data_IF_901177476508
#
_entry.id   IF_901177476508
#
_cell.length_a   1.000
_cell.length_b   1.000
_cell.length_c   1.000
_cell.angle_alpha   90.00
_cell.angle_beta   90.00
_cell.angle_gamma   90.00
#
_symmetry.space_group_name_H-M   'P 1'
#
loop_
_entity.id
_entity.type
_entity.pdbx_description
1 polymer ?
#
# COMPACT_ATOMS: atom_id res chain seq x y z
N UNK A 1 -59.51 50.17 19.60
CA UNK A 1 -59.92 50.20 18.13
C UNK A 1 -58.22 49.24 18.27
N UNK A 2 -58.29 48.14 17.81
CA UNK A 2 -57.14 47.30 17.71
C UNK A 2 -56.82 46.44 16.54
N UNK A 3 -55.68 47.24 16.05
CA UNK A 3 -54.84 47.15 14.54
C UNK A 3 -54.28 45.71 14.63
N UNK A 4 -55.17 44.72 14.03
CA UNK A 4 -54.82 43.17 13.81
C UNK A 4 -53.48 43.38 12.89
N UNK A 5 -52.46 43.19 12.75
CA UNK A 5 -51.39 43.16 11.60
C UNK A 5 -51.23 41.93 11.31
N UNK A 6 -51.61 41.47 10.06
CA UNK A 6 -51.46 40.30 9.37
C UNK A 6 -50.45 40.17 8.94
N UNK A 7 -49.51 39.01 9.40
CA UNK A 7 -47.75 38.86 8.84
C UNK A 7 -48.46 37.61 7.78
N UNK A 8 -48.32 38.58 6.35
CA UNK A 8 -48.19 37.40 4.69
C UNK A 8 -47.08 36.35 5.26
N UNK A 9 -47.64 35.52 6.00
CA UNK A 9 -46.13 34.22 5.45
C UNK A 9 -46.83 33.69 4.34
N UNK A 10 -45.37 33.89 3.36
CA UNK A 10 -45.94 33.88 1.77
C UNK A 10 -45.79 32.59 1.68
N UNK A 11 -46.58 31.89 1.17
CA UNK A 11 -46.69 30.35 0.77
C UNK A 11 -45.99 30.20 0.00
N UNK A 12 -44.87 29.49 0.73
CA UNK A 12 -44.03 28.75 -0.35
C UNK A 12 -45.10 27.93 -1.44
N UNK A 13 -44.48 27.52 -3.14
CA UNK A 13 -45.42 26.80 -3.91
C UNK A 13 -44.89 25.24 -3.21
N UNK A 14 -46.02 24.37 -3.28
CA UNK A 14 -45.74 23.10 -3.21
C UNK A 14 -44.27 22.94 -4.02
N UNK A 15 -44.43 23.10 -4.98
CA UNK A 15 -43.48 22.95 -6.30
C UNK A 15 -41.78 23.34 -6.00
N UNK A 16 -42.09 24.83 -5.60
CA UNK A 16 -40.93 25.37 -5.04
C UNK A 16 -40.04 24.95 -3.66
N UNK A 17 -40.85 24.98 -2.73
CA UNK A 17 -40.48 23.96 -1.44
C UNK A 17 -39.93 22.58 -1.95
N UNK A 18 -40.30 21.92 -3.04
CA UNK A 18 -39.39 20.40 -3.55
C UNK A 18 -37.91 20.92 -3.61
N UNK A 19 -38.47 21.75 -4.75
CA UNK A 19 -36.73 21.71 -5.27
C UNK A 19 -35.78 22.47 -4.17
N UNK A 20 -36.39 23.24 -3.37
CA UNK A 20 -35.84 23.69 -2.29
C UNK A 20 -35.02 23.01 -1.32
N UNK A 21 -35.68 22.00 -1.01
CA UNK A 21 -35.09 20.96 -0.11
C UNK A 21 -34.58 19.82 -0.86
N UNK A 22 -34.29 19.65 -2.32
CA UNK A 22 -33.87 18.95 -2.58
C UNK A 22 -32.37 19.47 -2.82
N UNK A 23 -32.67 20.33 -3.20
CA UNK A 23 -31.30 21.36 -3.64
C UNK A 23 -30.30 21.71 -2.81
N UNK A 24 -30.80 21.48 -1.06
CA UNK A 24 -30.18 21.30 0.11
C UNK A 24 -29.70 19.99 -0.08
N UNK A 25 -29.88 19.18 -0.02
CA UNK A 25 -29.79 17.51 0.17
C UNK A 25 -29.05 17.05 -0.72
N UNK A 26 -28.71 17.74 -1.98
CA UNK A 26 -27.73 17.29 -3.52
C UNK A 26 -26.60 17.62 -2.82
N UNK A 27 -26.39 19.42 -2.46
CA UNK A 27 -25.58 19.99 -2.14
C UNK A 27 -24.62 19.41 -0.95
N UNK A 28 -25.80 19.26 0.53
CA UNK A 28 -24.75 18.51 1.19
C UNK A 28 -24.52 16.75 1.52
N UNK A 29 -25.23 16.37 0.40
CA UNK A 29 -24.35 14.86 0.17
C UNK A 29 -23.27 15.08 -0.67
N UNK A 30 -23.10 15.89 -1.62
CA UNK A 30 -21.65 16.49 -2.41
C UNK A 30 -20.49 16.74 -1.67
N UNK A 31 -20.98 17.73 -0.59
CA UNK A 31 -19.94 18.06 -0.02
C UNK A 31 -19.25 17.11 1.54
N UNK A 32 -20.31 16.29 1.88
CA UNK A 32 -19.88 15.17 2.84
C UNK A 32 -19.11 14.26 2.02
N UNK A 33 -19.57 14.01 0.42
CA UNK A 33 -18.68 13.09 -0.45
C UNK A 33 -17.36 13.29 -0.27
N UNK A 34 -17.34 14.95 -0.69
CA UNK A 34 -15.40 15.29 -1.04
C UNK A 34 -14.91 15.09 0.47
N UNK A 35 -15.55 15.83 1.34
CA UNK A 35 -14.65 15.33 2.59
C UNK A 35 -14.23 14.16 3.40
N UNK A 36 -15.21 12.99 3.18
CA UNK A 36 -15.01 11.45 3.29
C UNK A 36 -13.58 11.36 2.17
N UNK A 37 -14.23 11.33 1.27
CA UNK A 37 -13.12 11.25 0.03
C UNK A 37 -11.78 11.72 0.11
N UNK A 38 -12.16 12.87 0.88
CA UNK A 38 -10.51 13.32 1.37
C UNK A 38 -9.71 13.08 2.38
N UNK A 39 -10.61 12.42 3.70
CA UNK A 39 -9.96 11.74 4.35
C UNK A 39 -9.92 10.46 4.54
N UNK A 40 -10.29 9.18 3.25
CA UNK A 40 -10.11 8.17 2.74
C UNK A 40 -9.35 8.31 1.99
N UNK A 41 -8.76 9.16 1.79
CA UNK A 41 -7.21 9.01 0.88
C UNK A 41 -6.35 8.83 1.78
N UNK A 42 -5.53 7.86 1.33
CA UNK A 42 -4.22 7.38 2.11
C UNK A 42 -3.41 8.42 2.82
N UNK A 43 -3.37 8.43 4.58
CA UNK A 43 -3.19 9.39 5.26
C UNK A 43 -1.60 9.24 4.78
N UNK A 44 -0.70 10.19 5.28
CA UNK A 44 0.41 10.82 4.84
C UNK A 44 1.00 9.95 5.44
N UNK A 45 1.60 8.48 5.51
CA UNK A 45 2.30 7.73 6.64
C UNK A 45 3.58 7.95 5.63
N UNK A 46 4.67 8.06 6.56
CA UNK A 46 5.94 8.32 6.67
C UNK A 46 6.77 7.37 6.01
N UNK A 47 7.51 7.28 5.34
CA UNK A 47 8.17 6.58 4.82
C UNK A 47 8.77 6.07 5.89
N UNK A 48 9.30 4.22 5.90
CA UNK A 48 9.82 3.98 7.38
C UNK A 48 11.19 3.69 6.84
N UNK A 49 12.24 3.63 7.71
CA UNK A 49 13.40 3.56 7.55
C UNK A 49 14.01 1.86 7.95
N UNK A 50 13.88 1.00 7.16
CA UNK A 50 14.22 -0.66 7.83
C UNK A 50 15.51 -1.18 7.05
N UNK A 51 15.78 -1.89 7.69
CA UNK A 51 17.54 -2.77 7.93
C UNK A 51 16.93 -4.18 7.99
N UNK A 52 17.87 -4.63 6.94
CA UNK A 52 17.88 -6.27 6.42
C UNK A 52 18.67 -6.97 7.34
N UNK A 53 18.62 -8.26 7.97
CA UNK A 53 19.63 -8.94 8.13
C UNK A 53 20.36 -9.65 7.18
N UNK A 54 21.38 -10.76 7.61
CA UNK A 54 22.35 -11.90 7.11
C UNK A 54 20.92 -12.47 5.86
N UNK A 55 21.45 -12.60 4.75
CA UNK A 55 21.16 -13.72 3.65
C UNK A 55 21.38 -15.13 3.97
N UNK A 56 20.62 -16.28 4.16
CA UNK A 56 20.37 -17.13 4.00
C UNK A 56 20.12 -17.77 2.82
N UNK A 57 21.17 -18.41 2.09
CA UNK A 57 20.60 -19.40 0.86
C UNK A 57 19.71 -20.92 1.48
N UNK A 58 19.28 -21.45 0.86
CA UNK A 58 18.48 -22.46 0.65
C UNK A 58 18.75 -22.92 -0.93
N UNK A 59 17.97 -24.21 -1.44
CA UNK A 59 18.00 -24.65 -2.68
C UNK A 59 16.92 -24.12 -3.19
N UNK A 60 17.40 -22.90 -4.66
CA UNK A 60 17.22 -22.46 -5.29
C UNK A 60 16.12 -21.25 -4.69
N UNK A 61 16.51 -20.77 -2.82
CA UNK A 61 16.30 -19.96 -2.25
C UNK A 61 17.10 -19.42 -1.64
N UNK A 62 17.05 -17.43 -1.10
CA UNK A 62 17.05 -17.06 -0.22
C UNK A 62 16.16 -16.32 0.35
N UNK A 63 16.49 -16.21 2.03
CA UNK A 63 15.60 -16.12 3.43
C UNK A 63 16.62 -14.79 3.79
N UNK A 64 15.90 -13.82 4.39
CA UNK A 64 16.56 -12.87 5.56
C UNK A 64 15.24 -11.92 5.98
N UNK A 65 15.47 -11.63 7.43
CA UNK A 65 14.75 -11.13 8.37
C UNK A 65 15.05 -9.91 8.29
N UNK A 66 14.08 -8.74 8.27
CA UNK A 66 13.72 -7.66 8.82
C UNK A 66 14.37 -7.45 10.13
N UNK A 67 15.86 -7.19 10.29
CA UNK A 67 16.56 -6.74 11.50
C UNK A 67 15.76 -5.20 12.54
N UNK A 68 15.77 -4.40 12.01
CA UNK A 68 15.01 -3.23 12.87
C UNK A 68 14.12 -2.16 11.74
N UNK A 69 13.21 -1.52 11.94
CA UNK A 69 12.44 -0.37 11.45
C UNK A 69 12.19 0.83 12.60
N UNK A 70 11.99 1.88 11.93
CA UNK A 70 11.68 2.87 12.42
C UNK A 70 10.57 3.25 13.18
N UNK A 71 9.34 2.22 11.87
CA UNK A 71 8.25 2.27 12.89
C UNK A 71 7.05 1.10 11.85
N UNK A 72 6.16 0.69 12.20
CA UNK A 72 5.55 -0.55 11.53
C UNK A 72 4.42 -0.24 11.00
N UNK A 73 4.11 -0.13 9.76
CA UNK A 73 3.66 0.11 8.77
C UNK A 73 3.25 -0.92 7.78
N UNK A 74 1.51 -1.19 7.80
CA UNK A 74 0.57 -2.24 6.60
C UNK A 74 1.77 -2.45 5.53
N UNK A 75 1.89 -3.39 5.20
CA UNK A 75 2.34 -4.40 3.88
C UNK A 75 1.92 -4.27 2.55
N UNK A 76 0.56 -3.28 2.81
CA UNK A 76 -0.04 -2.66 1.46
C UNK A 76 0.49 -1.75 1.08
N UNK A 77 1.28 -0.91 2.04
CA UNK A 77 1.96 0.27 1.74
C UNK A 77 3.31 0.37 0.57
N UNK A 78 3.33 -1.02 0.80
CA UNK A 78 5.45 -1.75 0.00
C UNK A 78 5.09 -2.46 -1.34
N UNK A 79 6.16 -2.23 -2.30
CA UNK A 79 6.14 -2.90 -3.44
C UNK A 79 6.91 -3.43 -3.09
N UNK A 80 7.56 -4.74 -4.26
CA UNK A 80 8.52 -5.42 -4.11
C UNK A 80 9.37 -5.68 -5.25
N UNK A 81 10.75 -5.31 -5.82
CA UNK A 81 11.19 -5.60 -7.26
C UNK A 81 12.59 -6.44 -7.11
N UNK A 82 12.83 -7.36 -8.19
CA UNK A 82 14.37 -8.13 -7.84
C UNK A 82 15.22 -7.67 -8.95
N UNK A 83 16.10 -7.30 -8.37
CA UNK A 83 17.40 -7.52 -10.25
C UNK A 83 18.01 -8.56 -10.29
N UNK A 84 18.29 -9.14 -11.46
CA UNK A 84 19.05 -10.27 -11.47
C UNK A 84 19.96 -10.13 -12.49
N UNK A 85 21.43 -9.87 -11.93
CA UNK A 85 22.83 -9.33 -12.59
C UNK A 85 22.26 -8.30 -13.16
N UNK A 86 22.17 -7.44 -14.11
CA UNK A 86 22.01 -5.96 -14.74
C UNK A 86 20.78 -6.14 -14.90
N UNK A 87 19.59 -6.89 -14.49
CA UNK A 87 18.42 -6.60 -15.32
C UNK A 87 17.27 -6.21 -13.96
N UNK A 88 16.69 -4.95 -14.21
CA UNK A 88 15.86 -5.14 -12.86
C UNK A 88 14.08 -5.82 -13.97
N UNK A 89 13.82 -6.54 -12.61
CA UNK A 89 12.05 -6.93 -13.28
C UNK A 89 11.08 -5.61 -12.70
N UNK A 90 9.64 -6.22 -12.76
CA UNK A 90 8.97 -4.92 -12.81
C UNK A 90 8.37 -5.04 -11.36
N UNK A 91 8.72 -3.99 -10.74
CA UNK A 91 8.09 -3.59 -9.14
C UNK A 91 6.68 -4.40 -9.03
N UNK A 92 6.07 -4.82 -7.90
CA UNK A 92 4.93 -5.61 -8.13
C UNK A 92 4.36 -5.45 -6.62
N UNK A 93 2.95 -5.56 -6.28
CA UNK A 93 2.80 -4.59 -4.63
C UNK A 93 3.03 -6.19 -3.72
N UNK A 94 3.29 -5.82 -2.68
CA UNK A 94 3.48 -7.15 -2.04
C UNK A 94 2.54 -7.17 -1.27
N UNK A 95 2.20 -9.04 -1.73
CA UNK A 95 1.29 -9.75 -1.22
C UNK A 95 0.91 -10.35 0.20
N UNK A 96 0.30 -10.42 1.03
CA UNK A 96 -0.31 -10.90 2.28
C UNK A 96 1.13 -11.66 2.55
N UNK A 97 1.43 -12.08 3.96
CA UNK A 97 1.79 -13.01 4.66
C UNK A 97 1.58 -14.40 3.50
N UNK A 98 2.77 -14.84 4.07
CA UNK A 98 2.84 -16.62 3.39
C UNK A 98 2.33 -16.52 2.29
N UNK A 99 1.74 -15.52 1.00
CA UNK A 99 1.31 -15.42 -0.56
C UNK A 99 2.99 -15.24 -0.98
N UNK A 100 2.94 -16.09 -2.07
CA UNK A 100 3.71 -15.95 -3.64
C UNK A 100 3.45 -14.65 -4.27
N UNK A 101 4.17 -13.45 -3.95
CA UNK A 101 4.40 -12.42 -5.59
C UNK A 101 5.22 -13.17 -6.12
N UNK A 102 4.26 -13.54 -7.45
CA UNK A 102 5.16 -13.17 -9.00
C UNK A 102 5.72 -12.57 -9.47
N UNK A 103 7.15 -12.25 -9.29
CA UNK A 103 8.40 -10.86 -10.29
C UNK A 103 8.04 -11.15 -11.55
N UNK A 104 7.36 -12.46 -12.22
CA UNK A 104 7.60 -12.34 -13.89
C UNK A 104 8.91 -13.17 -13.84
N UNK A 105 9.20 -12.59 -15.22
CA UNK A 105 10.03 -14.14 -15.93
C UNK A 105 11.56 -12.49 -16.51
N UNK A 106 12.14 -12.72 -15.65
CA UNK A 106 13.59 -11.97 -15.67
C UNK A 106 14.97 -12.96 -16.12
N UNK A 107 15.41 -12.36 -17.54
CA UNK A 107 16.32 -12.80 -17.96
C UNK A 107 15.83 -14.73 -18.60
N UNK A 108 14.40 -15.05 -18.81
CA UNK A 108 14.00 -16.07 -19.19
C UNK A 108 13.40 -17.03 -17.76
N UNK A 109 14.19 -16.73 -16.82
CA UNK A 109 13.76 -17.23 -15.65
C UNK A 109 12.63 -17.11 -14.79
N UNK A 110 11.54 -17.46 -13.93
CA UNK A 110 10.32 -16.96 -13.16
C UNK A 110 10.97 -17.17 -11.95
N UNK A 111 10.74 -15.96 -10.86
CA UNK A 111 11.01 -15.74 -9.59
C UNK A 111 9.78 -15.21 -8.98
N UNK A 112 9.66 -15.71 -7.45
CA UNK A 112 8.65 -15.04 -6.47
C UNK A 112 9.50 -14.59 -5.19
N UNK A 113 8.82 -13.77 -4.64
CA UNK A 113 9.16 -12.84 -3.46
C UNK A 113 7.89 -13.58 -2.32
N UNK A 114 8.27 -14.40 -1.33
CA UNK A 114 7.40 -14.68 -0.44
C UNK A 114 7.45 -13.55 1.07
N UNK A 115 6.43 -12.86 1.72
CA UNK A 115 6.82 -12.11 2.78
C UNK A 115 5.88 -13.04 3.78
N UNK A 116 6.82 -12.74 5.24
CA UNK A 116 6.41 -13.87 6.27
C UNK A 116 6.66 -12.70 7.44
N UNK A 117 5.03 -12.15 7.99
CA UNK A 117 4.64 -11.79 9.15
C UNK A 117 4.43 -12.87 10.07
N UNK A 118 5.71 -12.27 10.81
CA UNK A 118 6.01 -13.71 11.94
C UNK A 118 5.03 -13.26 13.20
N UNK A 119 4.66 -12.03 13.23
CA UNK A 119 4.08 -11.44 14.74
C UNK A 119 2.73 -11.57 14.77
N UNK A 120 2.22 -11.53 13.21
CA UNK A 120 0.61 -11.21 12.65
C UNK A 120 0.08 -10.00 13.16
N UNK A 121 0.41 -8.89 13.00
CA UNK A 121 0.25 -7.96 12.96
C UNK A 121 -0.28 -7.03 11.69
N UNK A 122 -0.18 -8.04 10.46
CA UNK A 122 -0.40 -7.46 9.60
C UNK A 122 0.50 -6.07 8.86
N UNK A 123 1.83 -5.75 9.48
CA UNK A 123 2.38 -4.83 9.20
C UNK A 123 3.91 -5.55 9.07
N UNK A 124 4.55 -4.61 8.27
CA UNK A 124 6.19 -5.00 7.78
C UNK A 124 6.63 -4.05 9.36
N UNK A 125 7.17 -5.15 10.22
CA UNK A 125 8.26 -4.74 11.44
C UNK A 125 9.31 -5.62 11.55
N UNK A 126 10.05 -5.39 12.49
CA UNK A 126 11.20 -6.05 13.14
C UNK A 126 11.08 -7.76 13.42
N UNK A 127 11.58 -9.04 12.68
CA UNK A 127 11.19 -10.09 13.25
C UNK A 127 10.82 -10.78 11.75
N UNK A 128 9.70 -9.75 11.12
CA UNK A 128 9.11 -10.38 9.69
C UNK A 128 10.31 -11.09 8.68
N UNK A 129 10.48 -11.80 7.43
CA UNK A 129 10.64 -12.30 6.70
C UNK A 129 10.52 -12.10 5.23
N UNK A 130 11.23 -12.14 4.35
CA UNK A 130 11.40 -12.09 3.26
C UNK A 130 11.45 -13.80 2.62
N UNK A 131 11.84 -14.01 1.48
CA UNK A 131 12.15 -15.50 0.74
C UNK A 131 11.84 -15.04 -0.42
N UNK A 132 13.04 -14.96 -1.20
CA UNK A 132 13.25 -14.80 -2.82
C UNK A 132 13.54 -16.54 -3.38
N UNK A 133 12.73 -16.89 -4.11
CA UNK A 133 12.69 -18.08 -4.82
C UNK A 133 12.53 -18.09 -6.12
N UNK A 134 13.49 -19.42 -6.66
CA UNK A 134 13.60 -19.16 -8.02
C UNK A 134 15.20 -19.08 -8.17
N UNK A 135 15.99 -19.09 -7.53
CA UNK A 135 17.57 -18.87 -7.71
C UNK A 135 18.19 -19.74 -8.46
N UNK A 136 18.67 -18.64 -9.46
CA UNK A 136 19.82 -19.90 -10.62
C UNK A 136 21.10 -19.87 -9.20
N UNK A 137 21.67 -20.88 -10.32
CA UNK A 137 23.33 -20.91 -9.45
C UNK A 137 24.40 -19.65 -10.46
N UNK A 138 25.58 -19.09 -9.50
CA UNK A 138 26.38 -18.28 -9.66
C UNK A 138 26.11 -17.18 -10.61
N UNK A 139 24.76 -16.57 -10.00
CA UNK A 139 23.61 -15.42 -9.88
C UNK A 139 24.00 -14.08 -9.29
N UNK A 140 24.06 -13.08 -9.55
CA UNK A 140 23.77 -11.79 -8.83
C UNK A 140 22.28 -11.21 -8.48
N UNK A 141 22.36 -11.26 -7.04
CA UNK A 141 20.42 -10.55 -6.91
C UNK A 141 20.61 -9.29 -6.39
N UNK A 142 19.67 -8.58 -6.25
CA UNK A 142 19.46 -7.42 -5.21
C UNK A 142 17.94 -7.27 -5.67
N UNK A 143 17.36 -7.59 -4.53
CA UNK A 143 16.36 -7.59 -3.49
C UNK A 143 15.68 -5.91 -3.52
N UNK A 144 14.56 -5.45 -3.72
CA UNK A 144 14.49 -3.91 -3.31
C UNK A 144 12.50 -3.98 -2.53
N UNK A 145 12.76 -3.44 -1.29
CA UNK A 145 12.01 -2.76 -1.18
C UNK A 145 11.72 -1.36 -1.46
N UNK A 146 10.18 -1.00 -1.80
CA UNK A 146 9.76 -0.12 -2.57
C UNK A 146 8.83 0.33 -1.56
N UNK A 147 8.66 1.77 -1.57
CA UNK A 147 7.08 2.18 -1.11
C UNK A 147 6.21 2.47 -2.18
N UNK A 148 4.66 2.46 -1.93
CA UNK A 148 3.42 2.52 -2.97
C UNK A 148 3.98 3.28 -3.76
N UNK A 149 4.90 4.69 -3.77
CA UNK A 149 4.87 5.32 -5.01
C UNK A 149 5.64 4.92 -5.43
N UNK A 150 6.39 3.72 -5.09
CA UNK A 150 7.82 3.10 -6.39
C UNK A 150 9.15 3.69 -5.85
N UNK A 151 9.69 4.96 -4.82
CA UNK A 151 10.52 5.19 -4.28
C UNK A 151 11.53 3.93 -3.74
N UNK A 152 12.79 3.43 -3.06
CA UNK A 152 12.97 2.74 -2.60
C UNK A 152 13.29 3.48 -0.99
N UNK A 153 13.06 1.83 -0.41
CA UNK A 153 12.82 2.11 1.15
C UNK A 153 14.70 1.33 1.33
N UNK A 154 14.97 0.20 0.77
CA UNK A 154 16.09 -0.81 1.21
C UNK A 154 16.24 -1.16 0.39
N UNK A 155 17.67 -1.99 0.13
CA UNK A 155 17.70 -3.06 -0.65
C UNK A 155 18.89 -4.22 -0.05
N UNK A 156 18.55 -5.35 -0.50
CA UNK A 156 19.56 -6.08 -0.17
C UNK A 156 20.05 -7.35 -1.10
N UNK A 157 21.12 -7.35 -1.84
CA UNK A 157 22.19 -8.02 -2.26
C UNK A 157 22.94 -9.08 -1.94
N UNK A 158 22.81 -10.34 -2.79
CA UNK A 158 23.65 -11.29 -2.57
C UNK A 158 23.95 -11.83 -3.85
N UNK A 159 25.16 -13.28 -4.07
CA UNK A 159 25.08 -14.40 -5.06
C UNK A 159 25.73 -15.48 -4.47
N UNK A 160 24.46 -16.48 -6.01
CA UNK A 160 23.98 -17.55 -5.43
C UNK A 160 25.53 -18.06 -5.86
N UNK A 161 26.23 -19.45 -5.03
CA UNK A 161 27.17 -20.18 -5.49
C UNK A 161 27.31 -20.90 -6.66
#
# INVERSE_FOLDING_TARGET
MKTIIRKDEEAVSPVIATILMVAITVVLAAVLYVMVSGLLGPGTTTKPVITFGAVTLGSGTATFAIADTSQAVSYSNYKVNLKVNTTFGSAKALAASGTQTAMGTILGDAYTVTYQDVGGDNTVNAGDQFTVGGLQSQTTYQFLLLWSDGSQIQEKSWQTP
#
